data_IF_887077672765
#
_entry.id   IF_887077672765
#
_cell.length_a   1.000
_cell.length_b   1.000
_cell.length_c   1.000
_cell.angle_alpha   90.00
_cell.angle_beta   90.00
_cell.angle_gamma   90.00
#
_symmetry.space_group_name_H-M   'P 1'
#
loop_
_entity.id
_entity.type
_entity.pdbx_description
1 polymer ?
#
# COMPACT_ATOMS: atom_id res chain seq x y z
N UNK A 1 14.95 28.99 -44.27
CA UNK A 1 14.37 27.57 -44.05
C UNK A 1 15.09 27.13 -44.59
N UNK A 2 15.53 27.25 -46.37
CA UNK A 2 16.31 26.61 -47.30
C UNK A 2 17.37 26.07 -46.75
N UNK A 3 18.38 27.47 -46.10
CA UNK A 3 19.72 26.95 -45.96
C UNK A 3 19.65 25.77 -44.29
N UNK A 4 18.93 25.74 -43.78
CA UNK A 4 18.63 24.34 -42.30
C UNK A 4 18.39 23.19 -42.95
N UNK A 5 17.77 23.34 -44.48
CA UNK A 5 17.51 22.22 -44.56
C UNK A 5 18.93 21.21 -46.14
N UNK A 6 19.21 22.23 -46.17
CA UNK A 6 20.49 22.19 -46.65
C UNK A 6 21.71 21.42 -45.72
N UNK A 7 22.20 22.65 -44.52
CA UNK A 7 23.15 21.74 -43.32
C UNK A 7 22.47 20.80 -42.34
N UNK A 8 21.30 20.48 -43.02
CA UNK A 8 20.70 18.65 -42.07
C UNK A 8 21.21 18.00 -43.20
N UNK A 9 20.83 17.87 -44.75
CA UNK A 9 21.09 16.84 -45.55
C UNK A 9 23.17 16.83 -45.80
N UNK A 10 23.94 17.88 -45.21
CA UNK A 10 25.61 17.98 -45.46
C UNK A 10 25.38 17.35 -44.44
N UNK A 11 25.19 17.67 -43.15
CA UNK A 11 25.56 16.76 -41.64
C UNK A 11 25.29 15.15 -41.83
N UNK A 12 23.92 14.95 -42.07
CA UNK A 12 23.32 13.43 -42.13
C UNK A 12 24.56 12.82 -43.51
N UNK A 13 25.01 13.62 -44.46
CA UNK A 13 25.98 12.75 -45.22
C UNK A 13 27.30 12.82 -44.60
N UNK A 14 28.04 13.40 -43.87
CA UNK A 14 29.21 13.42 -43.14
C UNK A 14 29.07 12.39 -42.37
N UNK A 15 27.53 12.32 -41.32
CA UNK A 15 27.61 11.22 -40.90
C UNK A 15 28.03 9.92 -41.42
N UNK A 16 26.95 9.77 -42.18
CA UNK A 16 27.22 7.98 -43.32
C UNK A 16 28.66 8.06 -43.44
N UNK A 17 29.14 9.29 -43.71
CA UNK A 17 30.70 8.84 -44.78
C UNK A 17 31.77 8.24 -43.46
N UNK A 18 31.53 8.71 -42.61
CA UNK A 18 32.46 8.48 -41.23
C UNK A 18 31.73 7.13 -39.92
N UNK A 19 31.35 6.18 -40.66
CA UNK A 19 30.46 5.44 -39.70
C UNK A 19 31.10 4.76 -38.58
N UNK A 20 32.39 4.90 -38.21
CA UNK A 20 33.27 4.60 -36.71
C UNK A 20 33.11 5.63 -35.59
N UNK A 21 32.94 6.97 -36.03
CA UNK A 21 32.93 7.65 -35.87
C UNK A 21 30.96 8.30 -35.43
N UNK A 22 30.66 7.90 -36.13
CA UNK A 22 29.01 8.36 -35.57
C UNK A 22 28.51 7.34 -35.02
N UNK A 23 29.14 6.35 -34.94
CA UNK A 23 29.05 4.90 -33.80
C UNK A 23 28.95 5.17 -32.87
N UNK A 24 30.46 5.52 -32.50
CA UNK A 24 31.36 6.07 -31.37
C UNK A 24 30.37 7.18 -30.63
N UNK A 25 29.72 8.03 -31.39
CA UNK A 25 29.14 9.58 -31.08
C UNK A 25 28.09 9.10 -30.30
N UNK A 26 27.14 8.22 -31.20
CA UNK A 26 25.75 7.87 -30.97
C UNK A 26 26.29 6.67 -29.20
N UNK A 27 27.20 6.14 -29.55
CA UNK A 27 27.15 4.93 -28.23
C UNK A 27 27.20 5.66 -27.20
N UNK A 28 27.98 7.29 -26.78
CA UNK A 28 28.41 7.84 -25.93
C UNK A 28 27.40 8.62 -25.80
N UNK A 29 26.58 9.72 -26.79
CA UNK A 29 25.41 9.91 -25.98
C UNK A 29 24.47 8.78 -25.37
N UNK A 30 24.13 8.07 -26.31
CA UNK A 30 23.06 6.90 -25.54
C UNK A 30 23.06 6.21 -24.09
N UNK A 31 24.86 6.08 -23.61
CA UNK A 31 25.53 5.61 -22.01
C UNK A 31 24.93 7.26 -21.48
N UNK A 32 25.65 8.52 -21.81
CA UNK A 32 25.04 9.27 -21.30
C UNK A 32 23.65 9.99 -21.04
N UNK A 33 22.89 9.79 -21.68
CA UNK A 33 21.43 10.27 -21.70
C UNK A 33 20.97 8.61 -21.08
N UNK A 34 21.19 7.13 -21.45
CA UNK A 34 20.60 6.43 -20.70
C UNK A 34 20.71 6.13 -19.15
N UNK A 35 22.53 6.71 -19.00
CA UNK A 35 22.52 6.40 -17.35
C UNK A 35 21.94 7.82 -16.40
N UNK A 36 21.63 8.66 -17.30
CA UNK A 36 20.94 9.88 -16.01
C UNK A 36 19.63 9.66 -16.44
N UNK A 37 18.39 8.98 -17.54
CA UNK A 37 17.43 8.61 -17.52
C UNK A 37 17.09 7.64 -16.32
N UNK A 38 18.26 6.88 -16.22
CA UNK A 38 17.37 5.51 -15.69
C UNK A 38 17.76 5.90 -14.11
N UNK A 39 18.69 6.84 -13.57
CA UNK A 39 18.98 7.36 -12.30
C UNK A 39 18.14 8.25 -11.90
N UNK A 40 17.86 9.01 -12.86
CA UNK A 40 16.34 10.41 -12.54
C UNK A 40 15.01 9.70 -12.27
N UNK A 41 14.81 8.37 -13.04
CA UNK A 41 13.88 7.21 -12.87
C UNK A 41 13.68 6.86 -11.62
N UNK A 42 14.35 6.39 -10.80
CA UNK A 42 14.93 5.72 -9.65
C UNK A 42 14.65 6.80 -8.89
N UNK A 43 15.46 8.31 -8.99
CA UNK A 43 15.11 9.36 -7.74
C UNK A 43 13.47 9.59 -7.91
N UNK A 44 13.50 9.69 -9.14
CA UNK A 44 11.95 10.48 -9.33
C UNK A 44 10.95 9.43 -8.69
N UNK A 45 11.01 8.13 -8.29
CA UNK A 45 10.23 7.36 -8.16
C UNK A 45 9.95 7.22 -6.52
N UNK A 46 11.20 6.96 -5.85
CA UNK A 46 11.50 6.75 -4.81
C UNK A 46 11.57 8.62 -4.04
N UNK A 47 12.39 9.41 -4.59
CA UNK A 47 12.32 10.46 -3.64
C UNK A 47 11.21 11.59 -4.38
N UNK A 48 10.84 11.76 -5.23
CA UNK A 48 10.19 13.38 -5.83
C UNK A 48 8.78 12.56 -5.96
N UNK A 49 8.46 11.27 -6.37
CA UNK A 49 6.82 11.11 -6.30
C UNK A 49 6.18 11.09 -4.98
N UNK A 50 5.14 12.23 -4.87
CA UNK A 50 4.30 12.30 -3.38
C UNK A 50 3.85 10.57 -3.36
N UNK A 51 3.50 10.39 -2.11
CA UNK A 51 2.88 9.12 -1.89
C UNK A 51 1.51 9.23 -2.26
N UNK A 52 0.49 8.80 -3.14
CA UNK A 52 -0.59 8.33 -3.34
C UNK A 52 -2.00 8.67 -2.41
N UNK A 53 -1.84 9.58 -1.43
CA UNK A 53 -2.09 9.91 -0.17
C UNK A 53 -3.15 10.87 -0.45
N UNK A 54 -3.82 11.20 -0.03
CA UNK A 54 -4.60 12.56 0.93
C UNK A 54 -4.12 13.56 1.36
N UNK A 55 -3.08 13.21 1.94
CA UNK A 55 -2.55 14.73 2.57
C UNK A 55 -1.15 13.89 3.18
N UNK A 56 0.03 12.89 1.89
CA UNK A 56 0.80 12.75 2.22
C UNK A 56 2.32 13.19 3.10
N UNK A 57 2.00 14.53 2.89
CA UNK A 57 2.89 15.56 3.86
C UNK A 57 2.47 15.53 5.52
N UNK A 58 1.44 14.90 5.97
CA UNK A 58 0.58 14.92 7.00
C UNK A 58 0.79 13.54 7.84
N UNK A 59 1.41 12.70 6.56
CA UNK A 59 1.21 11.49 7.10
C UNK A 59 2.76 11.37 8.34
N UNK A 60 2.78 9.89 9.29
CA UNK A 60 3.81 10.08 10.24
C UNK A 60 3.70 8.37 9.96
N UNK A 61 4.88 7.95 10.27
CA UNK A 61 5.47 6.49 11.33
C UNK A 61 5.53 6.40 12.26
N UNK A 62 5.20 6.16 13.69
CA UNK A 62 5.73 5.85 14.56
C UNK A 62 6.84 4.56 14.80
N UNK A 63 7.82 5.18 14.92
CA UNK A 63 9.15 4.27 14.46
C UNK A 63 9.61 4.12 16.47
N UNK A 64 9.56 2.89 16.91
CA UNK A 64 10.11 2.54 18.35
C UNK A 64 12.48 2.15 18.02
N UNK A 65 12.87 3.04 18.82
CA UNK A 65 13.87 3.49 18.70
C UNK A 65 14.71 2.32 19.97
N UNK A 66 15.89 1.38 19.76
CA UNK A 66 16.49 0.59 20.60
C UNK A 66 18.15 1.18 20.48
N UNK A 67 19.04 0.34 21.24
CA UNK A 67 20.17 0.48 20.86
C UNK A 67 20.63 -0.32 19.80
N UNK A 68 19.49 -1.35 19.02
CA UNK A 68 19.92 -1.88 17.91
C UNK A 68 19.63 -1.17 16.80
N UNK A 69 18.94 0.18 16.57
CA UNK A 69 18.47 0.67 15.90
C UNK A 69 17.07 1.00 15.85
N UNK A 70 16.26 1.81 14.87
CA UNK A 70 15.10 2.17 14.73
C UNK A 70 14.18 1.29 13.86
N UNK A 71 12.83 0.88 14.24
CA UNK A 71 12.13 -0.14 13.36
C UNK A 71 10.56 0.15 13.47
N UNK A 72 9.31 0.39 12.58
CA UNK A 72 8.32 -0.19 12.48
C UNK A 72 7.79 -0.98 13.83
N UNK A 73 6.78 -0.96 14.62
CA UNK A 73 6.66 -1.73 15.33
C UNK A 73 6.19 -1.26 16.64
N UNK A 74 4.86 -1.45 16.99
CA UNK A 74 4.77 -1.04 18.53
C UNK A 74 3.91 -2.13 19.16
N UNK A 75 3.80 -1.97 20.53
CA UNK A 75 2.94 -3.04 21.30
C UNK A 75 1.73 -2.06 21.33
N UNK A 76 0.36 -3.01 21.56
CA UNK A 76 -0.84 -2.86 21.99
C UNK A 76 -0.87 -1.62 23.16
N UNK A 77 -0.18 -1.31 24.27
CA UNK A 77 0.15 -0.59 25.02
C UNK A 77 0.53 1.04 24.61
N UNK A 78 1.57 0.40 23.77
CA UNK A 78 2.19 1.75 23.43
C UNK A 78 1.14 2.66 22.17
N UNK A 79 0.27 1.64 21.19
CA UNK A 79 -0.84 2.13 20.43
C UNK A 79 -1.84 2.98 21.04
N UNK A 80 -2.35 2.28 22.35
CA UNK A 80 -2.94 2.87 23.07
C UNK A 80 -2.84 4.32 24.39
N UNK A 81 -1.71 4.22 24.30
CA UNK A 81 -0.97 5.22 25.08
C UNK A 81 -0.60 6.68 23.87
N UNK A 82 -0.52 6.33 22.49
CA UNK A 82 -0.28 7.46 21.53
C UNK A 82 -1.64 8.07 20.85
N UNK A 83 -3.01 6.95 20.56
CA UNK A 83 -4.22 7.79 20.52
C UNK A 83 -4.96 8.55 21.81
N UNK A 84 -4.32 8.07 22.85
CA UNK A 84 -4.95 8.60 23.90
C UNK A 84 -4.45 10.60 24.57
N UNK A 85 -2.73 10.29 24.02
CA UNK A 85 -2.33 11.16 24.76
C UNK A 85 -1.67 12.20 23.74
N UNK A 86 -1.97 12.19 22.98
CA UNK A 86 -2.02 12.56 21.44
C UNK A 86 -2.71 13.99 20.94
N UNK A 87 -2.73 14.99 21.51
CA UNK A 87 -3.66 16.24 20.84
C UNK A 87 -2.82 16.58 19.32
N UNK A 88 -1.78 16.15 18.90
CA UNK A 88 -0.77 16.69 17.84
C UNK A 88 -1.97 15.68 16.30
N UNK A 89 -2.29 14.66 16.52
CA UNK A 89 -2.73 13.47 15.33
C UNK A 89 -3.68 13.68 15.82
N UNK A 90 -4.55 13.78 14.37
CA UNK A 90 -6.04 13.82 14.24
C UNK A 90 -6.39 12.00 14.09
N UNK A 91 -5.72 11.22 13.56
CA UNK A 91 -6.00 10.10 13.43
C UNK A 91 -4.87 8.89 13.75
N UNK A 92 -4.83 8.33 14.41
CA UNK A 92 -3.86 7.14 14.60
C UNK A 92 -4.15 5.73 14.28
N UNK A 93 -3.59 5.12 13.50
CA UNK A 93 -3.90 3.64 12.93
C UNK A 93 -2.86 2.57 13.05
N UNK A 94 -3.24 1.67 13.44
CA UNK A 94 -2.80 0.75 13.66
C UNK A 94 -2.89 -0.66 12.93
N UNK A 95 -2.06 -1.37 12.05
CA UNK A 95 -2.13 -2.55 10.94
C UNK A 95 -1.20 -3.54 11.19
N UNK A 96 -1.50 -4.59 11.01
CA UNK A 96 -0.38 -6.14 11.09
C UNK A 96 -0.66 -6.79 9.64
N UNK A 97 0.24 -7.26 8.94
CA UNK A 97 -0.40 -8.10 7.84
C UNK A 97 -0.40 -9.68 8.39
N UNK A 98 -1.13 -10.27 8.12
CA UNK A 98 -0.57 -11.76 8.37
C UNK A 98 -1.54 -12.30 7.00
N UNK A 99 -1.87 -14.08 7.02
CA UNK A 99 -2.65 -14.73 6.22
C UNK A 99 -4.02 -15.25 7.09
N UNK A 100 -4.93 -15.72 6.52
CA UNK A 100 -5.81 -16.41 6.83
C UNK A 100 -6.29 -17.42 5.93
N UNK A 101 -7.37 -18.20 5.83
CA UNK A 101 -7.96 -19.54 5.48
C UNK A 101 -9.23 -19.25 4.69
N UNK A 102 -9.61 -18.89 3.69
CA UNK A 102 -11.13 -19.27 3.32
C UNK A 102 -11.45 -20.22 3.35
N UNK A 103 -12.14 -20.74 4.08
CA UNK A 103 -12.63 -22.41 4.29
C UNK A 103 -14.28 -22.61 3.66
N UNK A 104 -14.66 -21.71 3.24
CA UNK A 104 -16.13 -21.89 2.31
C UNK A 104 -15.63 -22.66 0.81
N UNK A 105 -16.28 -23.80 0.13
CA UNK A 105 -15.79 -23.84 -0.89
C UNK A 105 -15.17 -24.74 -1.30
N UNK A 106 -13.86 -23.81 -2.23
CA UNK A 106 -12.66 -24.31 -2.47
C UNK A 106 -12.08 -23.79 -1.09
N UNK A 107 -10.90 -24.59 -0.59
CA UNK A 107 -10.35 -24.17 0.73
C UNK A 107 -8.96 -23.02 -0.10
N UNK A 108 -9.01 -22.05 0.74
CA UNK A 108 -7.85 -20.85 -0.10
C UNK A 108 -7.19 -19.90 0.81
N UNK A 109 -5.13 -19.92 1.40
CA UNK A 109 -4.92 -19.19 2.17
C UNK A 109 -4.88 -17.70 0.87
N UNK A 110 -5.58 -17.01 2.32
CA UNK A 110 -5.39 -15.33 1.41
C UNK A 110 -4.65 -14.47 2.00
N UNK A 111 -4.50 -13.61 1.54
CA UNK A 111 -2.97 -12.44 1.91
C UNK A 111 -4.35 -11.73 3.36
N UNK A 112 -4.20 -11.33 4.34
CA UNK A 112 -5.31 -10.76 5.69
C UNK A 112 -4.21 -9.36 5.92
N UNK A 113 -4.85 -8.54 6.49
CA UNK A 113 -4.38 -7.36 7.04
C UNK A 113 -5.39 -6.93 8.27
N UNK A 114 -5.28 -6.87 9.60
CA UNK A 114 -5.89 -6.53 10.73
C UNK A 114 -5.38 -4.89 10.71
N UNK A 115 -6.25 -4.11 10.83
CA UNK A 115 -6.15 -2.63 10.91
C UNK A 115 -7.29 -1.93 11.88
N UNK A 116 -6.68 -0.90 12.27
CA UNK A 116 -8.11 -0.24 13.16
C UNK A 116 -8.90 0.71 12.06
N UNK A 117 -10.05 1.33 12.95
CA UNK A 117 -11.09 1.69 12.15
C UNK A 117 -10.84 3.42 11.18
N UNK A 118 -9.76 3.41 11.77
CA UNK A 118 -8.99 5.21 11.55
C UNK A 118 -8.13 4.94 9.42
N UNK A 119 -8.16 3.48 9.62
CA UNK A 119 -7.00 2.97 8.66
C UNK A 119 -7.38 3.47 7.21
N UNK A 120 -8.68 3.21 6.92
CA UNK A 120 -9.06 3.70 5.08
C UNK A 120 -9.41 5.16 5.30
N UNK A 121 -9.58 5.68 6.32
CA UNK A 121 -9.34 7.39 5.99
C UNK A 121 -8.62 8.08 6.14
N UNK A 122 -6.88 7.50 6.80
CA UNK A 122 -5.96 7.88 6.46
C UNK A 122 -5.26 7.97 5.22
N UNK A 123 -5.44 6.42 4.33
CA UNK A 123 -5.12 6.44 3.41
C UNK A 123 -5.85 6.33 2.18
N UNK A 124 -6.91 6.86 2.68
CA UNK A 124 -8.07 7.22 1.31
C UNK A 124 -8.35 6.38 0.70
N UNK A 125 -8.69 5.30 1.19
CA UNK A 125 -8.59 3.73 0.45
C UNK A 125 -10.50 4.22 -0.29
N UNK A 126 -10.57 3.88 -1.94
CA UNK A 126 -11.51 3.76 -2.38
C UNK A 126 -12.69 2.82 -2.26
N UNK A 127 -14.25 3.61 -1.41
CA UNK A 127 -14.81 2.30 -1.58
C UNK A 127 -15.80 2.09 -2.63
N UNK A 128 -15.83 0.79 -2.83
CA UNK A 128 -16.77 0.16 -4.32
C UNK A 128 -17.79 0.24 -3.88
N UNK A 129 -18.15 -0.55 -3.01
CA UNK A 129 -19.53 -1.37 -2.54
C UNK A 129 -19.65 -1.02 -0.80
N UNK A 130 -20.61 -1.02 -0.21
CA UNK A 130 -21.10 -1.44 1.01
C UNK A 130 -20.15 -0.08 2.28
N UNK A 131 -19.19 -0.64 3.22
CA UNK A 131 -18.80 0.61 3.89
C UNK A 131 -17.77 -0.26 4.76
N UNK A 132 -17.13 0.72 5.11
CA UNK A 132 -15.84 0.33 6.34
C UNK A 132 -16.01 -0.07 7.63
N UNK A 133 -15.13 -0.25 8.75
CA UNK A 133 -15.43 -0.81 10.12
C UNK A 133 -15.71 0.51 10.50
N UNK A 134 -16.78 0.30 11.41
CA UNK A 134 -17.30 1.48 12.72
C UNK A 134 -16.25 1.16 13.67
N UNK A 135 -15.94 2.46 14.57
CA UNK A 135 -15.13 2.20 15.91
C UNK A 135 -15.78 1.53 17.27
N UNK A 136 -16.88 0.86 17.12
CA UNK A 136 -16.94 -0.15 17.51
C UNK A 136 -16.99 -1.62 17.43
N UNK A 137 -16.51 -2.24 15.96
CA UNK A 137 -16.35 -3.35 15.25
C UNK A 137 -14.92 -3.01 15.58
N UNK A 138 -14.28 -2.13 16.15
CA UNK A 138 -12.79 -2.37 15.98
C UNK A 138 -12.31 -1.99 17.52
N UNK A 139 -13.34 -2.83 18.43
CA UNK A 139 -13.16 -3.09 19.95
C UNK A 139 -13.55 -4.34 20.37
N UNK A 140 -12.36 -4.81 21.24
CA UNK A 140 -12.85 -5.99 21.53
C UNK A 140 -14.31 -7.03 21.66
N UNK A 141 -14.43 -7.31 21.32
CA UNK A 141 -16.07 -8.67 20.98
C UNK A 141 -16.98 -7.51 20.15
N UNK A 142 -16.72 -6.61 19.32
CA UNK A 142 -16.98 -5.85 18.55
C UNK A 142 -17.68 -6.57 16.94
N UNK A 143 -17.62 -8.12 17.12
CA UNK A 143 -17.93 -9.02 15.86
C UNK A 143 -17.02 -9.14 15.06
N UNK A 144 -17.40 -10.10 14.52
CA UNK A 144 -16.67 -10.62 13.27
C UNK A 144 -16.64 -9.98 11.92
N UNK A 145 -16.22 -8.98 11.35
CA UNK A 145 -16.14 -8.27 10.11
C UNK A 145 -15.79 -8.27 9.18
N UNK A 146 -15.34 -8.32 7.93
CA UNK A 146 -14.84 -7.98 6.77
C UNK A 146 -14.74 -7.16 5.69
N UNK A 147 -14.09 -6.35 5.00
CA UNK A 147 -13.93 -5.70 3.93
C UNK A 147 -12.94 -6.41 3.23
N UNK A 148 -13.29 -6.52 1.67
CA UNK A 148 -12.93 -7.45 0.64
C UNK A 148 -11.67 -6.15 -0.19
N UNK A 149 -10.90 -6.32 -0.93
CA UNK A 149 -10.51 -6.36 -1.94
C UNK A 149 -11.27 -6.37 -3.31
N UNK A 150 -11.22 -5.65 -4.35
CA UNK A 150 -11.57 -5.48 -5.41
C UNK A 150 -11.24 -6.60 -6.16
N UNK A 151 -9.39 -6.97 -6.43
CA UNK A 151 -9.01 -8.21 -6.58
C UNK A 151 -9.52 -9.00 -6.18
N UNK A 152 -9.42 -9.63 -4.49
CA UNK A 152 -9.88 -10.87 -4.27
C UNK A 152 -11.50 -10.99 -4.63
N UNK A 153 -12.24 -10.00 -4.32
CA UNK A 153 -13.99 -9.79 -4.78
C UNK A 153 -14.54 -10.40 -6.29
N UNK A 154 -13.67 -9.99 -7.56
CA UNK A 154 -13.85 -10.07 -8.30
C UNK A 154 -13.27 -11.57 -8.83
N UNK A 155 -11.98 -12.21 -8.24
CA UNK A 155 -11.25 -13.27 -8.44
C UNK A 155 -12.12 -14.27 -7.99
N UNK A 156 -12.80 -14.31 -6.76
CA UNK A 156 -13.48 -15.23 -5.70
C UNK A 156 -14.79 -15.46 -6.11
N UNK A 157 -15.52 -14.41 -5.88
CA UNK A 157 -17.08 -14.08 -5.80
C UNK A 157 -17.36 -13.24 -7.41
N UNK A 158 -16.72 -13.57 -8.08
CA UNK A 158 -16.98 -13.23 -9.83
C UNK A 158 -17.63 -11.40 -9.88
N UNK A 159 -17.37 -10.80 -8.83
CA UNK A 159 -18.06 -9.38 -8.58
C UNK A 159 -19.36 -9.35 -7.81
N UNK A 160 -19.57 -10.62 -7.30
CA UNK A 160 -20.94 -10.84 -6.82
C UNK A 160 -21.34 -9.33 -6.25
N UNK A 161 -22.43 -8.12 -6.49
CA UNK A 161 -22.66 -7.06 -5.82
C UNK A 161 -23.71 -7.62 -4.34
N UNK A 162 -24.30 -9.12 -4.48
CA UNK A 162 -25.02 -9.12 -3.11
C UNK A 162 -24.52 -9.84 -1.96
N UNK A 163 -22.66 -9.63 -2.31
CA UNK A 163 -21.97 -10.44 -1.20
C UNK A 163 -22.29 -9.14 -0.27
N UNK A 164 -21.98 -8.05 -0.24
CA UNK A 164 -22.10 -7.24 0.72
C UNK A 164 -23.22 -7.53 1.63
N UNK A 165 -23.11 -8.04 3.46
CA UNK A 165 -23.84 -8.05 4.13
C UNK A 165 -24.32 -10.25 3.97
N UNK A 166 -23.32 -10.62 3.38
CA UNK A 166 -23.48 -11.97 3.79
C UNK A 166 -22.39 -12.12 4.31
N UNK A 167 -22.28 -13.21 4.76
CA UNK A 167 -21.19 -14.17 5.92
C UNK A 167 -20.41 -14.85 4.92
N UNK A 168 -18.61 -14.97 5.10
CA UNK A 168 -17.26 -15.98 4.39
C UNK A 168 -16.72 -16.42 5.83
N UNK A 169 -16.68 -17.32 5.66
CA UNK A 169 -15.64 -18.63 6.49
C UNK A 169 -14.12 -18.08 6.29
N UNK A 170 -13.94 -17.19 7.39
CA UNK A 170 -12.22 -17.38 7.64
C UNK A 170 -11.66 -17.56 8.89
N UNK A 171 -10.48 -18.78 9.07
CA UNK A 171 -10.02 -19.83 9.57
C UNK A 171 -11.52 -20.31 10.70
N UNK A 172 -12.39 -20.70 9.45
CA UNK A 172 -14.08 -21.23 10.58
C UNK A 172 -14.46 -20.46 10.81
N UNK A 173 -14.38 -19.23 11.11
CA UNK A 173 -15.21 -18.20 12.17
C UNK A 173 -15.75 -17.39 10.58
N UNK A 174 -17.29 -17.33 11.09
CA UNK A 174 -17.81 -16.62 9.96
C UNK A 174 -17.86 -15.22 10.58
N UNK A 175 -17.48 -14.10 9.25
CA UNK A 175 -17.46 -12.64 8.97
C UNK A 175 -18.14 -12.50 8.19
N UNK A 176 -18.81 -11.11 8.63
CA UNK A 176 -20.18 -10.61 7.75
C UNK A 176 -19.16 -9.58 6.83
N UNK A 177 -19.45 -9.63 5.52
CA UNK A 177 -18.69 -8.60 4.46
C UNK A 177 -19.57 -7.79 4.56
N UNK A 178 -18.97 -6.65 4.96
CA UNK A 178 -19.05 -5.08 5.43
C UNK A 178 -19.19 -4.34 3.77
N UNK A 179 -18.14 -4.63 3.04
CA UNK A 179 -17.84 -3.64 1.93
C UNK A 179 -16.43 -4.41 0.92
N UNK A 180 -16.27 -3.49 0.17
CA UNK A 180 -15.46 -4.09 -1.44
C UNK A 180 -14.70 -2.82 -0.88
N UNK A 181 -13.71 -2.30 -1.03
CA UNK A 181 -12.05 -1.67 -1.09
C UNK A 181 -11.86 -1.66 -2.82
N UNK A 182 -11.97 -0.31 -3.41
CA UNK A 182 -11.22 -0.23 -4.60
C UNK A 182 -9.35 -0.39 -4.35
N UNK A 183 -9.07 -0.72 -5.73
CA UNK A 183 -7.64 -0.74 -5.80
C UNK A 183 -6.91 1.17 -4.59
N UNK A 184 -5.88 0.77 -3.90
CA UNK A 184 -5.48 1.37 -3.54
C UNK A 184 -3.99 1.36 -3.13
N UNK A 185 -2.64 2.66 -2.88
CA UNK A 185 -1.41 1.66 -2.82
C UNK A 185 -1.24 1.31 -1.45
N UNK A 186 -0.83 0.05 -1.51
CA UNK A 186 -0.73 -1.17 0.15
C UNK A 186 1.19 -1.08 -0.08
N UNK A 187 2.31 -1.10 -1.25
CA UNK A 187 3.27 -0.64 -1.22
C UNK A 187 3.80 -0.16 -0.74
N UNK A 188 4.06 1.01 0.15
CA UNK A 188 4.25 1.87 0.94
C UNK A 188 4.30 1.35 2.52
N UNK A 189 3.20 0.17 2.92
CA UNK A 189 3.18 -0.15 4.12
C UNK A 189 4.64 -1.00 4.47
N UNK A 190 5.07 -0.96 5.19
CA UNK A 190 6.59 -1.68 6.03
C UNK A 190 6.28 -3.18 5.94
N UNK A 191 6.96 -4.09 5.02
CA UNK A 191 6.46 -5.78 5.10
C UNK A 191 4.85 -6.18 4.89
N UNK A 192 4.88 -5.71 3.56
CA UNK A 192 3.52 -6.32 2.53
C UNK A 192 4.42 -7.47 2.35
N UNK A 193 4.89 -8.44 3.14
CA UNK A 193 5.86 -9.49 2.55
C UNK A 193 5.04 -10.82 1.93
N UNK A 194 3.52 -10.95 1.30
CA UNK A 194 2.78 -11.77 0.86
C UNK A 194 1.90 -10.53 -0.16
N UNK A 195 2.11 -9.95 -0.64
CA UNK A 195 1.52 -8.74 -1.57
C UNK A 195 0.19 -7.93 -1.09
N UNK A 196 -0.76 -6.90 -2.06
CA UNK A 196 -1.27 -6.96 -0.91
C UNK A 196 -2.69 -7.74 -0.26
N UNK A 197 -3.01 -6.95 0.23
CA UNK A 197 -4.22 -8.05 1.43
C UNK A 197 -5.26 -8.38 0.21
N UNK A 198 -6.19 -9.44 0.34
CA UNK A 198 -6.93 -10.21 -0.28
C UNK A 198 -8.26 -9.56 0.40
N UNK A 199 -7.68 -9.44 2.15
CA UNK A 199 -8.83 -9.04 3.02
C UNK A 199 -8.97 -7.95 3.74
N UNK A 200 -9.72 -7.49 4.82
CA UNK A 200 -8.82 -6.92 5.87
C UNK A 200 -10.20 -6.69 7.37
N UNK A 201 -9.63 -7.15 7.87
CA UNK A 201 -10.03 -7.49 9.41
C UNK A 201 -9.78 -6.20 10.43
N UNK A 202 -10.96 -6.17 11.72
CA UNK A 202 -10.67 -5.27 12.70
C UNK A 202 -9.60 -5.73 13.62
N UNK A 203 -8.73 -4.62 13.81
CA UNK A 203 -7.35 -5.13 14.73
C UNK A 203 -8.33 -5.11 16.03
N UNK A 204 -8.96 -4.95 16.42
CA UNK A 204 -9.77 -5.17 18.09
C UNK A 204 -8.66 -5.13 19.32
N UNK A 205 -7.65 -4.24 19.26
CA UNK A 205 -7.35 -3.69 19.72
C UNK A 205 -7.41 -3.68 21.32
N UNK A 206 -7.33 -4.35 22.83
CA UNK A 206 -7.97 -4.19 24.00
C UNK A 206 -7.17 -2.85 24.36
N UNK A 207 -7.83 -1.80 24.78
CA UNK A 207 -7.66 -0.85 25.70
C UNK A 207 -6.59 -1.00 27.05
N UNK A 208 -6.79 -2.32 27.38
CA UNK A 208 -6.58 -2.47 28.79
C UNK A 208 -5.37 -3.41 28.51
N UNK A 209 -5.03 -3.79 27.21
CA UNK A 209 -3.89 -4.38 26.93
C UNK A 209 -2.77 -4.09 27.63
N UNK A 210 -1.44 -4.77 28.00
CA UNK A 210 -0.11 -4.95 28.59
C UNK A 210 0.33 -5.69 27.58
N UNK A 211 -0.01 -6.07 26.36
CA UNK A 211 1.01 -6.73 25.75
C UNK A 211 1.95 -6.37 25.19
N UNK A 212 3.32 -6.80 25.08
CA UNK A 212 4.24 -6.00 24.80
C UNK A 212 4.25 -6.67 22.91
N UNK A 213 3.73 -7.26 22.32
CA UNK A 213 3.92 -8.04 21.31
C UNK A 213 3.75 -6.79 19.89
N UNK A 214 4.24 -6.97 19.05
CA UNK A 214 5.09 -5.56 18.37
C UNK A 214 4.24 -5.30 16.67
N UNK A 215 3.56 -4.69 16.63
CA UNK A 215 2.12 -4.66 14.92
C UNK A 215 2.92 -2.89 14.58
N UNK A 216 2.80 -2.84 13.34
CA UNK A 216 2.89 -1.43 12.65
C UNK A 216 1.66 -0.15 13.01
N UNK A 217 2.21 1.09 13.43
CA UNK A 217 1.30 2.03 13.35
C UNK A 217 1.69 3.32 12.46
N UNK A 218 0.90 3.67 12.21
CA UNK A 218 1.01 5.09 11.30
C UNK A 218 -0.31 5.68 12.05
#
# INVERSE_FOLDING_TARGET
VENFLQDLRHSLRLLRQSPAFTIAAVAALALGIGANTAIFSVVNTVLLKPLPYPQPDRLVLFLNTSPQGSGPGASPTKFNLWREQTSAFEHVSAFRTTAVNLTEGEPEQIAAAHVSADFFRLFGAPLIAGRTFSPDEDRPQGGHVVVLSEGFWRRRFGADATLVGRTVLLDDTPHVVLGVLGAFDTEAFPQATAGPPDVWLPFQIDPASTMQGHFFIT
#
